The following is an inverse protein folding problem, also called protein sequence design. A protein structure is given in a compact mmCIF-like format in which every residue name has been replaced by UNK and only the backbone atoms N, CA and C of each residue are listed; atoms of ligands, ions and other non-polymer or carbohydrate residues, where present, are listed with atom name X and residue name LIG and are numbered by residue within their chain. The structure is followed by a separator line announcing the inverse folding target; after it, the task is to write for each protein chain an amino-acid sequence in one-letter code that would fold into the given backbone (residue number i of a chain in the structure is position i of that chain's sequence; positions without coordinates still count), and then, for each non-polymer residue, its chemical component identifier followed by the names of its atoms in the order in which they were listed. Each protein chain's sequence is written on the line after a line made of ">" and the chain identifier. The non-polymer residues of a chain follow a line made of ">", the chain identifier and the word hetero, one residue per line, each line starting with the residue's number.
data_IF_151197987683
#
_entry.id   IF_151197987683
#
_cell.length_a   1.000
_cell.length_b   1.000
_cell.length_c   1.000
_cell.angle_alpha   90.00
_cell.angle_beta   90.00
_cell.angle_gamma   90.00
#
_symmetry.space_group_name_H-M   'P 1'
#
loop_
_entity.id
_entity.type
_entity.pdbx_description
1 polymer ?
#
# COMPACT_ATOMS: atom_id res chain seq x y z
N UNK A 1 -10.64 -10.07 1.02
CA UNK A 1 -11.04 -8.37 1.63
C UNK A 1 -11.85 -7.76 1.39
N UNK A 2 -12.39 -7.27 -0.35
CA UNK A 2 -13.31 -7.05 -0.60
C UNK A 2 -14.54 -6.79 -0.11
N UNK A 3 -14.79 -8.50 0.22
CA UNK A 3 -16.36 -8.75 0.32
C UNK A 3 -16.50 -8.66 2.06
N UNK A 4 -15.34 -8.28 2.66
CA UNK A 4 -15.63 -8.00 4.41
C UNK A 4 -15.86 -6.29 4.51
N UNK A 5 -16.94 -6.49 5.42
CA UNK A 5 -17.51 -5.07 6.08
C UNK A 5 -17.00 -4.88 7.27
N UNK A 6 -16.31 -5.60 7.93
CA UNK A 6 -16.09 -5.42 9.30
C UNK A 6 -14.98 -4.31 9.43
N UNK A 7 -14.77 -3.88 10.90
CA UNK A 7 -13.45 -2.58 10.78
C UNK A 7 -12.16 -3.48 9.84
N UNK A 8 -11.25 -2.61 9.26
CA UNK A 8 -9.79 -3.16 8.23
C UNK A 8 -9.17 -1.75 8.78
N UNK A 9 -8.13 -2.00 8.85
CA UNK A 9 -6.75 -1.65 9.59
C UNK A 9 -5.62 -1.49 9.12
N UNK A 10 -5.21 -0.95 8.54
CA UNK A 10 -3.50 -1.60 7.61
C UNK A 10 -2.31 -0.86 7.71
N UNK A 11 -1.66 -1.82 8.36
CA UNK A 11 -0.14 -0.96 8.28
C UNK A 11 0.92 -1.40 7.29
N UNK A 12 1.33 -0.54 6.68
CA UNK A 12 2.48 -1.18 5.97
C UNK A 12 4.11 -0.72 5.97
N UNK A 13 4.44 -1.56 6.81
CA UNK A 13 5.62 -1.61 7.95
C UNK A 13 7.04 -1.67 6.42
N UNK A 14 7.15 -2.08 5.72
CA UNK A 14 7.91 -1.96 4.43
C UNK A 14 7.59 -2.10 2.87
N UNK A 15 7.40 -3.57 2.46
CA UNK A 15 7.38 -3.66 1.10
C UNK A 15 6.21 -3.68 0.71
N UNK A 16 5.32 -3.13 -0.08
CA UNK A 16 4.12 -3.11 -0.69
C UNK A 16 4.29 -3.10 -2.14
N UNK A 17 4.51 -3.86 -3.20
CA UNK A 17 4.62 -3.30 -4.47
C UNK A 17 3.75 -4.34 -5.52
N UNK A 18 2.78 -3.54 -6.45
CA UNK A 18 2.30 -4.37 -6.98
C UNK A 18 0.64 -4.97 -6.86
N UNK A 19 0.48 -5.89 -7.31
CA UNK A 19 -1.04 -6.56 -7.03
C UNK A 19 -0.60 -6.95 -5.37
N UNK A 20 0.45 -7.27 -5.22
CA UNK A 20 0.68 -7.79 -3.35
C UNK A 20 0.29 -6.51 -2.53
N UNK A 21 0.49 -4.98 -2.77
CA UNK A 21 -0.30 -4.15 -2.47
C UNK A 21 -1.54 -4.10 -2.21
N UNK A 22 -2.52 -3.93 -3.48
CA UNK A 22 -3.71 -4.26 -3.46
C UNK A 22 -4.03 -5.62 -2.69
N UNK A 23 -4.01 -7.09 -3.07
CA UNK A 23 -4.28 -7.83 -2.11
C UNK A 23 -4.14 -7.08 -0.53
N UNK A 24 -3.27 -6.85 -0.03
CA UNK A 24 -3.26 -6.79 1.50
C UNK A 24 -3.48 -5.86 2.14
N UNK A 25 -4.99 -6.04 1.88
CA UNK A 25 -6.12 -4.62 2.45
C UNK A 25 -5.72 -3.20 1.94
N UNK A 26 -5.55 -2.84 1.06
CA UNK A 26 -5.13 -1.49 0.20
C UNK A 26 -6.68 -0.44 0.16
N UNK A 27 -6.34 0.49 0.28
CA UNK A 27 -7.37 1.33 0.33
C UNK A 27 -8.47 1.27 -1.12
N UNK A 28 -8.01 1.06 -1.87
CA UNK A 28 -8.41 0.49 -3.16
C UNK A 28 -9.99 -0.42 -2.92
N UNK A 29 -9.44 -1.78 -2.01
CA UNK A 29 -10.23 -2.88 -1.88
C UNK A 29 -11.33 -2.22 -0.50
N UNK A 30 -11.53 -1.51 0.16
CA UNK A 30 -11.96 -0.92 1.12
C UNK A 30 -11.60 -0.61 2.45
N UNK A 31 -10.23 -0.96 3.26
CA UNK A 31 -9.67 -0.61 4.09
C UNK A 31 -10.26 0.63 4.31
N UNK A 32 -10.53 0.58 5.99
CA UNK A 32 -11.36 2.08 6.58
C UNK A 32 -10.15 2.89 6.75
N UNK A 33 -8.62 2.32 7.47
CA UNK A 33 -7.53 3.28 7.67
C UNK A 33 -6.38 2.27 7.09
N UNK A 34 -5.76 3.24 6.85
CA UNK A 34 -4.37 2.75 5.86
C UNK A 34 -3.05 3.95 6.79
N UNK A 35 -2.66 3.26 7.20
CA UNK A 35 -1.09 3.54 7.54
C UNK A 35 -0.03 3.67 7.02
N UNK A 36 1.07 4.04 7.18
CA UNK A 36 2.41 3.50 6.48
C UNK A 36 3.51 4.00 7.28
N UNK A 37 4.64 3.23 7.39
CA UNK A 37 6.37 3.53 7.89
C UNK A 37 6.46 4.74 6.91
N UNK A 38 7.70 5.39 7.32
CA UNK A 38 8.50 6.25 6.88
C UNK A 38 9.46 5.05 5.62
N UNK A 39 9.67 3.79 6.40
CA UNK A 39 10.34 2.86 5.46
C UNK A 39 9.40 2.12 4.63
N UNK A 40 8.22 2.56 4.37
CA UNK A 40 7.60 1.46 3.39
C UNK A 40 8.15 2.45 2.10
N UNK A 41 8.02 0.97 1.20
CA UNK A 41 8.28 1.11 -0.24
C UNK A 41 7.00 0.97 -1.03
N UNK A 42 6.24 1.66 -1.54
CA UNK A 42 4.71 1.54 -2.46
C UNK A 42 5.03 1.84 -3.63
N UNK A 43 5.38 0.63 -4.62
CA UNK A 43 5.19 1.47 -5.98
C UNK A 43 4.30 0.13 -6.64
N UNK A 44 4.71 -0.02 -8.07
CA UNK A 44 4.23 -0.86 -9.44
C UNK A 44 5.23 -2.35 -8.94
N UNK A 45 6.64 -2.22 -9.29
CA UNK A 45 7.14 -3.55 -9.07
C UNK A 45 8.77 -2.67 -8.20
N UNK A 46 9.73 -3.61 -7.79
CA UNK A 46 10.94 -3.06 -6.91
C UNK A 46 11.77 -2.31 -8.33
N UNK A 47 12.39 -1.45 -8.10
CA UNK A 47 13.35 -0.55 -8.45
C UNK A 47 14.27 -0.66 -9.68
N UNK A 48 14.81 -2.20 -9.29
CA UNK A 48 15.62 -2.56 -10.64
C UNK A 48 14.83 -3.53 -11.95
N UNK A 49 13.58 -3.84 -11.55
CA UNK A 49 12.68 -4.59 -12.61
C UNK A 49 12.08 -3.06 -13.60
N UNK A 50 11.55 -1.92 -12.71
CA UNK A 50 10.96 -0.96 -13.01
C UNK A 50 12.20 -0.14 -14.02
N UNK A 51 13.29 -0.07 -13.35
CA UNK A 51 14.51 0.55 -14.46
C UNK A 51 14.79 -0.35 -15.93
N UNK A 52 14.53 -1.59 -15.67
CA UNK A 52 15.20 -1.96 -16.86
C UNK A 52 14.02 -2.31 -18.12
N UNK A 53 12.58 -1.95 -17.67
CA UNK A 53 11.57 -1.28 -18.77
C UNK A 53 11.69 -0.06 -19.10
N UNK A 54 11.40 1.05 -18.06
CA UNK A 54 11.94 2.58 -18.38
C UNK A 54 13.02 2.94 -19.15
N UNK A 55 13.99 2.88 -18.91
CA UNK A 55 15.50 2.98 -19.15
C UNK A 55 15.98 1.82 -20.30
N UNK A 56 15.35 0.98 -20.35
CA UNK A 56 15.51 0.01 -21.41
C UNK A 56 16.75 0.19 -22.62
N UNK A 57 16.34 1.83 -23.52
CA UNK A 57 17.37 2.48 -24.28
C UNK A 57 18.19 3.50 -24.29
N UNK A 58 18.43 3.57 -22.47
CA UNK A 58 19.03 4.57 -21.96
C UNK A 58 20.38 4.18 -21.16
N UNK A 59 19.79 3.11 -20.40
CA UNK A 59 21.27 2.84 -19.80
C UNK A 59 21.61 2.10 -20.10
N UNK A 60 22.62 1.64 -19.68
CA UNK A 60 23.99 1.25 -19.72
C UNK A 60 24.70 0.26 -18.17
N UNK A 61 25.59 -0.55 -18.32
CA UNK A 61 26.37 -1.05 -17.41
C UNK A 61 26.74 0.40 -16.36
N UNK A 62 27.45 0.94 -16.64
CA UNK A 62 27.85 2.24 -16.18
C UNK A 62 27.28 3.14 -15.17
N UNK A 63 26.03 3.53 -15.41
CA UNK A 63 24.66 4.54 -15.38
C UNK A 63 23.99 3.49 -14.47
N UNK A 64 23.71 2.30 -14.56
CA UNK A 64 22.26 1.13 -14.28
C UNK A 64 22.03 1.50 -12.48
N UNK A 65 23.55 1.84 -11.97
CA UNK A 65 23.45 1.71 -10.46
C UNK A 65 22.81 3.52 -9.83
N UNK A 66 23.24 4.53 -10.21
CA UNK A 66 22.94 5.36 -10.05
C UNK A 66 21.16 5.66 -10.64
N UNK A 67 20.90 5.14 -11.82
CA UNK A 67 19.66 4.99 -12.28
C UNK A 67 18.92 4.29 -11.09
N UNK A 68 19.15 3.17 -10.92
CA UNK A 68 18.12 2.69 -9.56
C UNK A 68 17.76 2.55 -8.23
N UNK A 69 19.02 3.58 -7.75
CA UNK A 69 18.86 4.20 -6.94
C UNK A 69 18.44 5.34 -6.86
N UNK A 70 18.28 6.33 -7.86
CA UNK A 70 17.69 7.77 -8.40
C UNK A 70 15.85 7.18 -8.21
N UNK A 71 15.64 5.89 -9.00
CA UNK A 71 13.95 5.46 -8.99
C UNK A 71 13.28 5.25 -7.45
N UNK A 72 14.81 4.48 -7.01
CA UNK A 72 14.07 3.88 -5.17
C UNK A 72 14.15 5.41 -4.66
N UNK A 73 15.15 6.21 -4.79
CA UNK A 73 14.56 7.40 -3.72
C UNK A 73 13.33 8.44 -4.12
N UNK A 74 13.29 8.26 -5.55
CA UNK A 74 11.85 8.84 -5.57
C UNK A 74 10.38 8.64 -5.88
N UNK A 75 10.19 6.75 -5.85
CA UNK A 75 9.32 6.17 -6.33
C UNK A 75 9.36 4.73 -4.84
N UNK A 76 10.17 4.80 -4.20
CA UNK A 76 10.27 3.54 -3.48
C UNK A 76 9.94 3.98 -1.99
N UNK A 77 9.07 5.19 -1.98
CA UNK A 77 8.71 6.02 -0.50
C UNK A 77 7.52 5.79 -0.29
N UNK A 78 6.47 6.15 0.79
CA UNK A 78 5.00 6.16 1.27
C UNK A 78 4.48 7.70 0.41
N UNK A 79 5.37 8.45 0.17
CA UNK A 79 4.72 9.68 -0.36
C UNK A 79 3.82 10.05 -1.38
N UNK A 80 4.21 9.74 -2.02
CA UNK A 80 3.61 9.45 -3.56
C UNK A 80 2.04 9.09 -3.22
N UNK A 81 1.94 7.85 -2.12
CA UNK A 81 0.80 6.85 -2.02
C UNK A 81 -0.20 8.23 -0.83
N UNK A 82 0.38 8.83 -0.29
CA UNK A 82 -0.44 9.46 0.82
C UNK A 82 -0.38 10.90 0.24
N UNK A 83 -0.04 11.45 -1.02
CA UNK A 83 -0.13 12.56 -1.83
C UNK A 83 -1.73 12.05 -2.71
N UNK A 84 -2.23 10.45 -3.14
CA UNK A 84 -2.96 10.62 -3.46
C UNK A 84 -4.10 9.91 -2.57
N UNK A 85 -3.90 10.51 -1.58
CA UNK A 85 -5.16 9.36 -0.19
C UNK A 85 -4.67 8.42 -0.36
N UNK A 86 -3.65 7.26 -0.48
CA UNK A 86 -4.28 5.85 -0.54
C UNK A 86 -3.68 5.62 0.65
N UNK A 87 -3.07 6.28 1.44
CA UNK A 87 -2.05 6.39 3.28
C UNK A 87 -2.65 7.53 3.66
N UNK A 88 -3.69 7.49 4.75
CA UNK A 88 -4.31 8.15 5.21
C UNK A 88 -3.02 9.17 6.28
N UNK A 89 -1.99 8.19 7.14
CA UNK A 89 -1.39 9.13 7.67
C UNK A 89 0.06 7.82 7.11
N UNK A 90 1.49 9.18 7.29
CA UNK A 90 3.04 8.28 8.19
C UNK A 90 2.73 8.44 9.26
N UNK A 91 3.17 7.31 10.09
CA UNK A 91 3.58 7.36 11.46
C UNK A 91 4.95 6.81 11.60
N UNK A 92 5.69 7.13 13.10
CA UNK A 92 6.22 6.00 13.37
C UNK A 92 6.18 5.15 13.89
N UNK A 93 7.26 3.70 14.16
CA UNK A 93 6.54 2.57 14.17
C UNK A 93 6.13 2.04 15.55
N UNK A 94 6.74 3.52 16.63
CA UNK A 94 6.49 3.54 17.99
C UNK A 94 4.88 4.01 18.59
N UNK A 95 4.33 4.36 17.64
CA UNK A 95 2.85 4.84 17.52
C UNK A 95 2.06 3.92 16.76
N UNK A 96 2.14 3.19 16.48
CA UNK A 96 1.88 2.01 15.90
C UNK A 96 0.54 1.66 16.92
N UNK A 97 1.28 1.30 18.52
CA UNK A 97 -0.16 0.81 19.32
C UNK A 97 -1.25 1.60 19.59
N UNK A 98 -0.65 3.17 19.79
CA UNK A 98 -1.84 4.26 20.01
C UNK A 98 -2.72 4.53 18.97
N UNK A 99 -2.57 4.57 17.89
CA UNK A 99 -3.11 4.60 16.43
C UNK A 99 -4.38 3.60 16.08
N UNK A 100 -3.70 2.04 16.09
CA UNK A 100 -4.82 1.30 15.94
C UNK A 100 -6.13 1.32 17.04
N UNK A 101 -6.12 2.08 17.83
CA UNK A 101 -6.81 2.00 19.17
C UNK A 101 -7.61 2.56 18.66
N UNK A 102 -7.18 3.89 18.33
CA UNK A 102 -8.05 5.15 18.25
C UNK A 102 -8.36 4.70 16.91
N UNK A 103 -7.86 4.40 15.70
CA UNK A 103 -8.81 3.69 14.51
C UNK A 103 -9.88 2.65 14.88
N UNK A 104 -9.74 1.84 16.07
CA UNK A 104 -10.23 0.71 15.76
C UNK A 104 -11.39 1.22 17.09
N UNK A 105 -11.47 2.37 17.91
CA UNK A 105 -12.58 3.10 18.57
C UNK A 105 -13.17 4.14 17.57
N UNK A 106 -12.68 4.58 16.25
CA UNK A 106 -13.61 5.32 15.69
C UNK A 106 -14.48 4.58 14.58
N UNK A 107 -13.86 3.13 14.32
CA UNK A 107 -14.68 2.31 13.16
C UNK A 107 -15.77 1.44 14.33
N UNK A 108 -15.58 1.19 15.73
CA UNK A 108 -16.08 0.38 16.36
C UNK A 108 -17.87 0.19 15.96
N UNK A 109 -18.45 1.20 15.41
CA UNK A 109 -19.65 1.59 14.84
C UNK A 109 -20.31 1.07 13.53
N UNK A 110 -18.83 0.68 12.74
CA UNK A 110 -19.06 0.62 11.55
C UNK A 110 -20.18 -0.06 10.56
N UNK A 111 -21.03 0.66 10.00
CA UNK A 111 -22.12 -0.36 9.26
C UNK A 111 -21.86 -0.19 7.44
N UNK A 112 -21.86 -1.77 7.18
CA UNK A 112 -21.73 -1.66 5.83
C UNK A 112 -22.46 -2.48 4.69
N UNK A 113 -22.70 -2.49 3.31
CA UNK A 113 -24.03 -3.52 3.74
C UNK A 113 -23.43 -4.08 1.62
N UNK A 114 -23.08 -5.17 1.29
CA UNK A 114 -23.01 -5.62 0.49
C UNK A 114 -23.82 -5.94 -0.63
N UNK A 115 -24.29 -5.86 -1.66
CA UNK A 115 -24.93 -6.24 -3.28
C UNK A 115 -26.00 -7.77 -2.76
N UNK A 116 -26.93 -7.33 -2.71
CA UNK A 116 -27.91 -8.93 -2.20
C UNK A 116 -27.49 -9.70 -3.45
N UNK A 117 -27.29 -10.75 -2.48
CA UNK A 117 -27.12 -12.61 -3.77
C UNK A 117 -27.11 -13.36 -2.54
N UNK A 118 -27.53 -14.88 -3.13
CA UNK A 118 -27.25 -15.96 -2.19
C UNK A 118 -26.23 -16.31 -1.94
N UNK A 119 -25.42 -15.92 -2.20
CA UNK A 119 -24.01 -16.64 -2.24
C UNK A 119 -22.95 -15.89 -2.57
N UNK A 120 -21.86 -15.28 -2.50
CA UNK A 120 -20.61 -15.27 -3.76
C UNK A 120 -20.08 -16.41 -4.49
N UNK A 121 -19.76 -16.02 -5.49
CA UNK A 121 -18.62 -17.08 -6.51
C UNK A 121 -16.83 -16.88 -6.20
N UNK A 122 -16.51 -17.28 -5.31
CA UNK A 122 -15.35 -16.95 -5.23
C UNK A 122 -13.97 -17.99 -6.05
N UNK A 123 -13.45 -17.55 -6.90
CA UNK A 123 -12.37 -18.60 -7.59
C UNK A 123 -12.05 -19.57 -6.32
N UNK A 124 -12.24 -21.20 -6.73
CA UNK A 124 -11.96 -22.41 -6.08
C UNK A 124 -10.36 -22.87 -6.67
#
# INVERSE_FOLDING_TARGET
>A
FSEATVPKITIITRKAYGGAYDVMSSKHIGADVNYAYPTAEIAVMGAEGAVNIIFKNTMNESNREEIVENYRKTFANPYKAAELGYIDEIIYPKQTRFKLIQALEMTQNKTQSNPPKKHGNIPL
#
